data_IF_706463188736
#
_entry.id   IF_706463188736
#
_cell.length_a   1.000
_cell.length_b   1.000
_cell.length_c   1.000
_cell.angle_alpha   90.00
_cell.angle_beta   90.00
_cell.angle_gamma   90.00
#
_symmetry.space_group_name_H-M   'P 1'
#
loop_
_entity.id
_entity.type
_entity.pdbx_description
1 polymer ?
#
# COMPACT_ATOMS: atom_id res chain seq x y z
N UNK A 1 13.51 -24.99 19.95
CA UNK A 1 13.49 -23.99 19.05
C UNK A 1 14.70 -23.14 18.21
N UNK A 2 15.84 -22.94 18.61
CA UNK A 2 16.51 -22.31 17.66
C UNK A 2 17.19 -23.38 16.71
N UNK A 3 17.58 -24.51 16.48
CA UNK A 3 17.41 -25.66 15.74
C UNK A 3 16.65 -25.33 14.83
N UNK A 4 15.26 -25.29 14.93
CA UNK A 4 14.32 -24.67 14.06
C UNK A 4 14.18 -23.29 13.23
N UNK A 5 14.90 -22.74 14.13
CA UNK A 5 14.89 -20.88 13.05
C UNK A 5 16.16 -20.89 12.33
N UNK A 6 17.17 -21.69 12.36
CA UNK A 6 18.56 -22.06 11.79
C UNK A 6 17.88 -23.30 10.00
N UNK A 7 17.59 -23.76 10.52
CA UNK A 7 17.05 -24.27 9.42
C UNK A 7 15.40 -23.77 8.36
N UNK A 8 14.65 -22.66 9.14
CA UNK A 8 14.27 -22.40 8.12
C UNK A 8 14.77 -20.93 7.63
N UNK A 9 15.86 -20.22 8.40
CA UNK A 9 17.08 -19.11 7.69
C UNK A 9 17.76 -20.08 6.07
N UNK A 10 17.60 -21.21 7.04
CA UNK A 10 18.30 -21.80 5.07
C UNK A 10 17.63 -22.43 4.16
N UNK A 11 16.22 -22.33 4.18
CA UNK A 11 15.28 -22.51 3.20
C UNK A 11 15.50 -21.74 1.90
N UNK A 12 15.22 -22.52 1.13
CA UNK A 12 14.92 -22.01 -0.63
C UNK A 12 13.62 -20.79 -0.06
N UNK A 13 12.56 -20.74 0.41
CA UNK A 13 11.45 -20.23 0.89
C UNK A 13 11.98 -18.58 1.86
N UNK A 14 13.00 -18.83 2.77
CA UNK A 14 13.37 -17.78 3.86
C UNK A 14 14.24 -17.11 2.58
N UNK A 15 14.69 -17.42 1.63
CA UNK A 15 15.51 -16.63 0.71
C UNK A 15 14.84 -15.86 -0.70
N UNK A 16 14.22 -17.06 -1.17
CA UNK A 16 13.05 -16.12 -1.98
C UNK A 16 11.90 -14.80 -1.40
N UNK A 17 11.67 -14.83 0.05
CA UNK A 17 11.21 -13.69 0.86
C UNK A 17 12.39 -12.54 1.26
N UNK A 18 13.36 -13.28 1.00
CA UNK A 18 14.04 -11.77 1.69
C UNK A 18 14.64 -11.33 0.61
N UNK A 19 15.19 -11.36 -0.59
CA UNK A 19 14.70 -11.30 -1.67
C UNK A 19 13.94 -10.44 -2.37
N UNK A 20 12.64 -10.94 -2.39
CA UNK A 20 11.36 -10.13 -2.64
C UNK A 20 11.60 -9.01 -1.74
N UNK A 21 11.65 -8.89 -0.66
CA UNK A 21 11.29 -7.59 0.33
C UNK A 21 12.66 -7.09 -0.06
N UNK A 22 13.54 -6.99 -0.36
CA UNK A 22 15.00 -6.13 -1.00
C UNK A 22 14.51 -6.01 -2.15
N UNK A 23 14.04 -6.45 -3.05
CA UNK A 23 13.41 -6.24 -5.02
C UNK A 23 12.66 -4.85 -4.16
N UNK A 24 11.55 -5.06 -3.59
CA UNK A 24 10.57 -4.31 -3.68
C UNK A 24 10.82 -2.89 -2.89
N UNK A 25 11.69 -3.08 -1.99
CA UNK A 25 12.75 -1.38 -1.25
C UNK A 25 13.52 -0.92 -2.07
N UNK A 26 14.84 -1.89 -2.96
CA UNK A 26 14.97 -1.17 -3.84
C UNK A 26 14.65 -0.67 -4.93
N UNK A 27 13.58 -0.96 -5.69
CA UNK A 27 12.87 -0.27 -6.82
C UNK A 27 12.23 0.93 -6.04
N UNK A 28 11.18 0.68 -5.38
CA UNK A 28 10.78 1.61 -4.54
C UNK A 28 11.44 3.20 -3.70
N UNK A 29 12.78 2.72 -3.72
CA UNK A 29 13.61 3.98 -2.74
C UNK A 29 13.58 5.21 -3.15
N UNK A 30 13.40 5.62 -4.21
CA UNK A 30 13.49 7.01 -4.84
C UNK A 30 11.98 7.30 -4.14
N UNK A 31 11.14 6.75 -3.98
CA UNK A 31 9.19 7.36 -4.07
C UNK A 31 9.71 8.56 -3.13
N UNK A 32 10.32 8.49 -1.87
CA UNK A 32 10.28 9.42 -1.20
C UNK A 32 10.83 11.11 -1.63
N UNK A 33 11.52 11.00 -3.03
CA UNK A 33 12.00 12.01 -3.53
C UNK A 33 11.39 13.06 -4.79
N UNK A 34 10.68 11.94 -5.51
CA UNK A 34 10.26 12.55 -6.52
C UNK A 34 8.13 12.63 -6.14
N UNK A 35 8.77 14.09 -5.79
CA UNK A 35 7.00 14.85 -5.10
C UNK A 35 5.54 14.15 -5.77
N UNK A 36 4.64 14.92 -5.94
CA UNK A 36 3.65 13.75 -5.93
C UNK A 36 3.57 14.19 -7.93
N UNK A 37 3.28 13.42 -8.55
CA UNK A 37 3.10 13.47 -9.82
C UNK A 37 1.49 13.47 -10.30
N UNK A 38 1.48 15.00 -10.88
CA UNK A 38 -0.23 15.30 -10.98
C UNK A 38 -0.93 14.64 -12.48
N UNK A 39 -0.96 13.27 -12.27
CA UNK A 39 -1.60 12.68 -13.55
C UNK A 39 -2.85 12.17 -12.77
N UNK A 40 -3.19 11.65 -11.87
CA UNK A 40 -4.40 10.87 -11.69
C UNK A 40 -4.59 11.73 -10.12
N UNK A 41 -3.83 11.37 -8.78
CA UNK A 41 -3.66 11.47 -7.52
C UNK A 41 -4.21 12.87 -7.33
N UNK A 42 -4.41 14.26 -7.66
CA UNK A 42 -4.56 15.33 -7.27
C UNK A 42 -6.40 14.86 -7.19
N UNK A 43 -7.23 15.00 -8.56
CA UNK A 43 -8.15 14.41 -8.75
C UNK A 43 -8.89 13.89 -7.70
N UNK A 44 -8.51 11.95 -8.17
CA UNK A 44 -9.12 11.40 -7.53
C UNK A 44 -8.58 10.95 -5.96
N UNK A 45 -7.46 11.36 -5.34
CA UNK A 45 -7.59 11.12 -3.93
C UNK A 45 -7.70 12.68 -3.21
N UNK A 46 -6.48 13.79 -3.32
CA UNK A 46 -6.43 14.96 -3.05
C UNK A 46 -7.54 15.83 -2.74
N UNK A 47 -8.15 16.16 -4.06
CA UNK A 47 -9.35 17.13 -4.37
C UNK A 47 -10.43 16.09 -4.14
N UNK A 48 -10.57 15.19 -3.99
CA UNK A 48 -11.46 14.30 -3.12
C UNK A 48 -11.84 14.39 -1.88
N UNK A 49 -13.22 15.38 -1.72
CA UNK A 49 -13.76 15.49 -0.60
C UNK A 49 -14.31 14.13 0.44
N UNK A 50 -14.72 12.87 -0.71
CA UNK A 50 -14.97 11.54 -0.06
C UNK A 50 -13.82 11.24 0.47
N UNK A 51 -12.66 11.27 0.41
CA UNK A 51 -11.27 10.93 1.21
C UNK A 51 -10.45 11.89 1.71
N UNK A 52 -10.55 12.65 1.95
CA UNK A 52 -9.93 13.41 2.90
C UNK A 52 -11.17 14.48 3.66
N UNK A 53 -12.23 14.13 3.87
CA UNK A 53 -13.02 13.86 4.77
C UNK A 53 -13.60 12.69 5.08
N UNK A 54 -13.15 11.72 6.14
CA UNK A 54 -13.69 10.11 5.84
C UNK A 54 -14.55 10.67 6.84
N UNK A 55 -15.92 10.05 6.64
CA UNK A 55 -16.69 10.36 7.35
C UNK A 55 -17.98 9.42 7.34
N UNK A 56 -19.03 8.70 7.90
CA UNK A 56 -19.65 7.35 7.58
C UNK A 56 -20.45 7.62 6.08
N UNK A 57 -20.87 8.90 6.40
CA UNK A 57 -21.73 9.29 5.02
C UNK A 57 -20.79 9.54 3.55
N UNK A 58 -19.38 9.64 3.74
CA UNK A 58 -18.50 9.59 2.83
C UNK A 58 -17.89 8.11 2.76
N UNK A 59 -17.78 6.96 3.12
CA UNK A 59 -18.22 5.54 3.30
C UNK A 59 -19.19 4.80 2.41
N UNK A 60 -20.42 5.47 2.11
CA UNK A 60 -21.95 5.27 1.63
C UNK A 60 -21.26 5.30 0.24
N UNK A 61 -20.81 6.71 -0.09
CA UNK A 61 -21.00 7.25 -1.26
C UNK A 61 -19.51 6.67 -1.94
N UNK A 62 -18.81 5.98 -1.67
CA UNK A 62 -17.38 5.13 -2.02
C UNK A 62 -18.47 3.77 -3.25
N UNK A 63 -19.42 3.11 -2.35
CA UNK A 63 -20.01 2.27 -3.61
C UNK A 63 -21.24 2.45 -4.33
N UNK A 64 -21.14 4.03 -4.36
CA UNK A 64 -22.34 4.50 -5.90
C UNK A 64 -21.39 4.70 -6.96
N UNK A 65 -22.28 4.14 -8.03
CA UNK A 65 -21.20 4.03 -9.59
C UNK A 65 -20.94 4.97 -9.99
N UNK A 66 -19.72 5.17 -10.54
CA UNK A 66 -18.66 6.78 -10.99
C UNK A 66 -18.23 6.14 -11.95
N UNK A 67 -17.43 7.35 -12.70
CA UNK A 67 -16.85 7.08 -14.11
C UNK A 67 -15.46 6.42 -13.72
N UNK A 68 -14.36 5.01 -13.57
CA UNK A 68 -13.63 4.76 -13.02
C UNK A 68 -13.48 4.57 -11.23
N UNK A 69 -14.93 3.80 -11.35
CA UNK A 69 -15.25 2.93 -9.80
C UNK A 69 -14.61 2.65 -9.58
N UNK A 70 -13.73 2.64 -8.19
CA UNK A 70 -12.62 1.64 -7.53
C UNK A 70 -13.23 1.87 -6.29
N UNK A 71 -14.15 1.04 -5.70
CA UNK A 71 -14.57 1.57 -4.03
C UNK A 71 -13.35 1.21 -3.24
N UNK A 72 -12.86 0.13 -3.36
CA UNK A 72 -11.49 -0.74 -2.48
C UNK A 72 -10.64 0.48 -2.78
N UNK A 73 -10.16 0.48 -3.61
CA UNK A 73 -8.61 1.59 -4.08
C UNK A 73 -9.28 3.42 -2.98
N UNK A 74 -9.93 3.22 -3.12
CA UNK A 74 -10.86 5.18 -2.45
C UNK A 74 -10.87 4.67 -1.12
N UNK A 75 -11.54 3.31 -0.33
CA UNK A 75 -11.86 2.91 0.98
C UNK A 75 -10.01 3.14 1.53
N UNK A 76 -8.90 2.13 0.85
CA UNK A 76 -7.73 2.83 1.32
C UNK A 76 -7.16 3.68 1.31
N UNK A 77 -7.60 4.67 0.36
CA UNK A 77 -6.84 6.14 0.74
C UNK A 77 -7.67 6.87 1.75
N UNK A 78 -8.68 6.40 1.72
CA UNK A 78 -9.62 7.28 2.99
C UNK A 78 -9.04 6.71 4.65
N UNK A 79 -8.56 5.50 4.80
CA UNK A 79 -8.28 5.23 5.50
C UNK A 79 -7.05 5.35 5.96
N UNK A 80 -6.26 5.97 4.32
CA UNK A 80 -4.64 6.49 4.58
C UNK A 80 -4.97 7.58 4.92
N UNK A 81 -5.76 8.47 4.80
CA UNK A 81 -6.27 10.24 5.03
C UNK A 81 -6.78 10.12 6.13
N UNK A 82 -7.52 9.03 6.80
CA UNK A 82 -7.71 8.96 8.17
C UNK A 82 -6.75 9.46 9.79
N UNK A 83 -5.95 8.50 9.36
CA UNK A 83 -4.29 8.24 10.02
C UNK A 83 -3.30 8.88 9.53
N UNK A 84 -2.97 9.25 8.56
CA UNK A 84 -1.92 10.14 7.90
C UNK A 84 -1.73 11.90 7.78
N UNK A 85 -3.69 11.83 7.37
CA UNK A 85 -3.70 12.62 6.45
C UNK A 85 -2.88 13.85 5.57
N UNK A 86 -2.03 14.37 5.51
CA UNK A 86 -1.83 14.98 4.31
C UNK A 86 -0.29 14.47 3.78
N UNK A 87 0.23 13.95 5.17
CA UNK A 87 1.33 13.68 5.13
C UNK A 87 1.84 12.15 4.08
N UNK A 88 1.99 12.74 2.64
CA UNK A 88 2.01 12.01 0.94
C UNK A 88 3.06 10.88 1.58
N UNK A 89 4.14 10.87 2.10
CA UNK A 89 5.25 9.93 2.24
C UNK A 89 4.99 8.60 3.12
N UNK A 90 4.28 9.32 4.00
CA UNK A 90 3.28 7.84 4.75
C UNK A 90 2.89 7.15 4.16
N UNK A 91 1.64 7.84 3.36
CA UNK A 91 0.58 6.68 2.47
C UNK A 91 2.06 6.24 1.33
N UNK A 92 2.51 6.65 0.72
CA UNK A 92 3.49 5.76 -0.01
C UNK A 92 4.63 5.05 0.43
N UNK A 93 5.06 5.09 1.91
CA UNK A 93 5.37 3.92 2.27
C UNK A 93 4.40 2.67 2.71
N UNK A 94 3.47 2.98 3.26
CA UNK A 94 2.39 1.83 3.28
C UNK A 94 1.81 1.09 2.10
N UNK A 95 1.97 1.71 1.09
CA UNK A 95 1.89 0.88 -0.15
C UNK A 95 2.78 -0.08 -0.84
N UNK A 96 4.26 0.81 -0.59
CA UNK A 96 5.04 -0.35 -0.26
C UNK A 96 5.17 -1.68 0.35
N UNK A 97 4.91 -1.11 1.80
CA UNK A 97 4.79 -2.14 2.87
C UNK A 97 3.83 -3.28 2.17
N UNK A 98 2.38 -2.36 1.45
CA UNK A 98 1.35 -3.47 1.21
C UNK A 98 2.10 -4.50 0.13
N UNK A 99 2.91 -3.53 -0.61
CA UNK A 99 3.40 -4.72 -2.06
C UNK A 99 3.98 -5.53 -1.65
N UNK A 100 5.00 -5.42 -0.46
CA UNK A 100 6.16 -6.45 0.06
C UNK A 100 4.90 -7.42 0.45
N UNK A 101 4.16 -7.01 1.46
CA UNK A 101 3.35 -8.09 1.92
C UNK A 101 2.80 -8.92 0.72
N UNK A 102 1.72 -8.48 -0.27
CA UNK A 102 1.44 -9.13 -1.09
C UNK A 102 2.35 -10.37 -2.11
N UNK A 103 3.44 -9.61 -2.20
CA UNK A 103 4.37 -9.89 -3.07
C UNK A 103 5.14 -11.49 -2.45
N UNK A 104 4.95 -11.59 -0.59
CA UNK A 104 5.34 -12.31 -0.02
C UNK A 104 4.70 -13.42 0.47
N UNK A 105 3.17 -13.45 0.26
CA UNK A 105 2.38 -14.15 0.28
C UNK A 105 2.07 -14.75 -0.52
N UNK A 106 2.18 -14.62 -1.75
CA UNK A 106 2.35 -15.85 -3.13
C UNK A 106 3.11 -17.05 -2.50
N UNK A 107 4.87 -16.45 -2.21
CA UNK A 107 5.62 -17.61 -1.90
C UNK A 107 4.99 -18.51 -0.29
N UNK A 108 3.99 -17.95 0.28
CA UNK A 108 3.69 -17.99 1.52
C UNK A 108 2.68 -19.28 1.32
N UNK A 109 1.90 -19.43 0.89
CA UNK A 109 0.42 -19.74 0.53
C UNK A 109 0.46 -20.88 -1.18
N UNK A 110 1.42 -20.75 -2.16
CA UNK A 110 2.17 -21.69 -2.90
C UNK A 110 2.80 -22.62 -1.81
#
# INVERSE_FOLDING_TARGET
>A
MVSIVIKFIKSPLSWAIGLIILSVVGIYQKLQIQGIISLDNMAYVYYNPVISEPTLASLKTLFLPYIYWMPLTWLTHMLDWAIFKDQFNAHLILNVILHAINSTLIFLIT
#
